data_IF_606442119631
#
_entry.id   IF_606442119631
#
_cell.length_a   1.000
_cell.length_b   1.000
_cell.length_c   1.000
_cell.angle_alpha   90.00
_cell.angle_beta   90.00
_cell.angle_gamma   90.00
#
_symmetry.space_group_name_H-M   'P 1'
#
loop_
_entity.id
_entity.type
_entity.pdbx_description
1 polymer ?
#
# COMPACT_ATOMS: atom_id res chain seq x y z
N UNK A 1 4.66 -7.22 -20.46
CA UNK A 1 5.59 -6.26 -19.69
C UNK A 1 4.73 -5.58 -18.51
N UNK A 2 5.47 -4.65 -17.86
CA UNK A 2 4.48 -4.50 -16.61
C UNK A 2 3.46 -3.38 -16.49
N UNK A 3 3.74 -2.86 -17.79
CA UNK A 3 3.00 -1.63 -18.37
C UNK A 3 1.69 -2.24 -19.01
N UNK A 4 1.93 -3.26 -19.70
CA UNK A 4 0.44 -4.24 -20.43
C UNK A 4 -0.42 -4.97 -18.85
N UNK A 5 0.43 -4.84 -18.05
CA UNK A 5 -0.02 -5.65 -16.98
C UNK A 5 -1.23 -4.18 -16.13
N UNK A 6 -0.46 -3.27 -16.36
CA UNK A 6 -1.40 -1.88 -15.72
C UNK A 6 -2.33 -1.69 -16.57
N UNK A 7 -1.89 -1.74 -18.13
CA UNK A 7 -3.66 -1.42 -19.27
C UNK A 7 -4.58 -2.46 -18.89
N UNK A 8 -3.96 -3.71 -18.19
CA UNK A 8 -4.86 -4.57 -18.36
C UNK A 8 -6.19 -4.70 -17.17
N UNK A 9 -5.50 -3.98 -16.35
CA UNK A 9 -6.69 -2.82 -15.25
C UNK A 9 -7.53 -2.55 -15.18
N UNK A 10 -7.19 -1.47 -16.36
CA UNK A 10 -8.12 -0.79 -17.18
C UNK A 10 -7.79 -0.53 -18.29
N UNK A 11 -8.37 -1.44 -19.33
CA UNK A 11 -8.04 -1.35 -20.94
C UNK A 11 -8.13 0.03 -21.97
N UNK A 12 -9.19 0.75 -21.16
CA UNK A 12 -9.76 2.26 -21.87
C UNK A 12 -8.91 3.64 -21.01
N UNK A 13 -7.56 3.17 -20.19
CA UNK A 13 -7.11 4.21 -19.62
C UNK A 13 -6.22 5.18 -20.40
N UNK A 14 -6.32 6.29 -20.30
CA UNK A 14 -5.59 7.30 -20.98
C UNK A 14 -3.92 7.58 -20.66
N UNK A 15 -3.11 8.27 -21.45
CA UNK A 15 -1.48 8.20 -20.89
C UNK A 15 -1.61 8.50 -19.60
N UNK A 16 -2.37 9.80 -19.52
CA UNK A 16 -2.48 11.03 -18.49
C UNK A 16 -3.04 10.01 -17.52
N UNK A 17 -4.22 9.32 -17.23
CA UNK A 17 -4.48 8.51 -15.83
C UNK A 17 -3.38 7.36 -15.77
N UNK A 18 -2.90 7.10 -16.27
CA UNK A 18 -1.44 6.08 -15.83
C UNK A 18 -0.64 6.85 -15.47
N UNK A 19 -0.36 8.13 -16.40
CA UNK A 19 1.04 9.03 -15.59
C UNK A 19 0.59 9.56 -14.50
N UNK A 20 -0.30 9.51 -14.12
CA UNK A 20 -1.41 10.21 -12.38
C UNK A 20 -1.06 9.02 -11.53
N UNK A 21 -1.62 8.33 -12.08
CA UNK A 21 -1.35 6.31 -10.83
C UNK A 21 0.06 6.11 -10.38
N UNK A 22 0.67 6.31 -11.32
CA UNK A 22 2.17 6.11 -11.29
C UNK A 22 3.07 7.32 -10.47
N UNK A 23 2.51 8.59 -10.53
CA UNK A 23 3.42 9.90 -9.79
C UNK A 23 2.58 9.68 -7.87
N UNK A 24 0.78 9.04 -8.11
CA UNK A 24 0.92 8.85 -6.76
C UNK A 24 1.63 7.77 -6.10
N UNK A 25 1.80 6.88 -7.03
CA UNK A 25 2.65 5.70 -6.24
C UNK A 25 4.03 5.92 -6.02
N UNK A 26 4.53 6.70 -6.65
CA UNK A 26 6.08 7.17 -6.10
C UNK A 26 6.66 6.72 -7.89
N UNK A 27 6.49 6.58 -8.71
CA UNK A 27 6.73 5.91 -9.57
C UNK A 27 6.94 6.63 -11.00
N UNK A 28 7.21 7.95 -10.51
CA UNK A 28 7.22 8.53 -11.50
C UNK A 28 8.28 8.92 -12.58
N UNK A 29 9.52 8.54 -11.98
CA UNK A 29 10.95 7.94 -12.84
C UNK A 29 10.40 6.97 -13.67
N UNK A 30 9.74 6.33 -13.86
CA UNK A 30 9.49 5.57 -14.99
C UNK A 30 8.37 5.96 -16.04
N UNK A 31 7.88 7.34 -15.73
CA UNK A 31 7.26 8.00 -17.13
C UNK A 31 7.73 9.78 -17.39
N UNK A 32 9.22 9.84 -16.61
CA UNK A 32 10.04 11.27 -16.72
C UNK A 32 11.33 10.70 -17.99
N UNK A 33 11.63 10.16 -18.60
CA UNK A 33 12.24 9.72 -19.86
C UNK A 33 12.12 10.11 -20.96
N UNK A 34 12.50 10.61 -22.01
CA UNK A 34 12.07 11.12 -23.03
C UNK A 34 11.38 10.32 -24.21
N UNK A 35 11.50 9.10 -24.22
CA UNK A 35 10.52 7.75 -24.51
C UNK A 35 8.88 7.68 -23.61
N UNK A 36 8.81 8.48 -22.38
CA UNK A 36 7.30 8.41 -21.97
C UNK A 36 7.18 7.34 -21.74
N UNK A 37 5.97 6.85 -21.22
CA UNK A 37 5.19 5.00 -21.39
C UNK A 37 5.59 4.22 -22.38
N UNK A 38 6.38 5.02 -23.85
CA UNK A 38 6.24 3.96 -24.94
C UNK A 38 7.40 3.20 -24.11
N UNK A 39 8.72 3.78 -23.56
CA UNK A 39 10.14 3.28 -23.40
C UNK A 39 9.81 1.97 -22.63
N UNK A 40 9.11 1.61 -22.37
CA UNK A 40 8.75 0.50 -21.30
C UNK A 40 8.27 -0.46 -21.75
N UNK A 41 7.74 -0.17 -23.04
CA UNK A 41 7.23 -1.29 -23.93
C UNK A 41 8.05 -2.26 -24.82
N UNK A 42 9.23 -1.84 -24.70
CA UNK A 42 10.42 -2.48 -25.38
C UNK A 42 10.89 -3.27 -24.56
N UNK A 43 11.18 -4.85 -25.54
CA UNK A 43 12.48 -5.68 -25.10
C UNK A 43 13.72 -5.18 -24.55
N UNK A 44 13.30 -5.69 -23.41
CA UNK A 44 14.95 -5.32 -22.68
C UNK A 44 14.70 -4.47 -21.39
N UNK A 45 13.63 -4.16 -20.83
CA UNK A 45 13.54 -3.23 -19.85
C UNK A 45 13.72 -3.44 -18.47
N UNK A 46 14.25 -1.98 -18.09
CA UNK A 46 14.71 -2.28 -17.02
C UNK A 46 13.78 -3.24 -15.99
N UNK A 47 14.62 -3.86 -15.36
CA UNK A 47 13.75 -4.98 -13.97
C UNK A 47 13.54 -3.98 -12.99
N UNK A 48 12.66 -3.96 -12.44
CA UNK A 48 11.90 -3.38 -11.35
C UNK A 48 12.42 -4.03 -10.33
N UNK A 49 12.67 -3.08 -8.93
CA UNK A 49 12.77 -3.39 -7.55
C UNK A 49 11.44 -3.99 -7.05
N UNK A 50 11.66 -5.06 -5.96
CA UNK A 50 10.64 -5.35 -5.02
C UNK A 50 9.35 -4.34 -4.40
N UNK A 51 10.05 -3.30 -4.43
CA UNK A 51 9.07 -2.47 -3.84
C UNK A 51 8.80 -1.34 -5.13
N UNK A 52 8.99 -1.31 -6.09
CA UNK A 52 8.65 -0.74 -7.45
C UNK A 52 7.14 -1.81 -8.08
N UNK A 53 7.87 -2.86 -7.48
CA UNK A 53 6.19 -4.08 -8.27
C UNK A 53 5.72 -4.41 -7.16
N UNK A 54 5.42 -3.82 -5.87
CA UNK A 54 4.63 -3.58 -5.20
C UNK A 54 3.91 -2.03 -5.56
N UNK A 55 4.38 -1.34 -5.60
CA UNK A 55 3.57 0.12 -5.96
C UNK A 55 3.12 -0.03 -7.61
N UNK A 56 3.52 -0.84 -8.22
CA UNK A 56 2.56 -0.87 -9.45
C UNK A 56 1.76 -1.55 -9.21
N UNK A 57 1.98 -2.83 -9.15
CA UNK A 57 0.78 -3.63 -8.50
C UNK A 57 -0.10 -2.51 -7.24
N UNK A 58 -0.04 -2.04 -6.64
CA UNK A 58 -1.06 -0.81 -5.74
C UNK A 58 -1.72 0.09 -6.98
N UNK A 59 -0.63 0.64 -8.31
CA UNK A 59 -1.39 1.44 -9.11
C UNK A 59 -2.14 0.74 -9.81
N UNK A 60 -2.28 -0.47 -10.28
CA UNK A 60 -3.05 -1.67 -10.92
C UNK A 60 -4.23 -1.42 -9.76
N UNK A 61 -4.61 -1.47 -8.82
CA UNK A 61 -5.79 -1.91 -7.32
C UNK A 61 -6.27 -0.17 -7.53
N UNK A 62 -5.77 0.70 -7.83
CA UNK A 62 -6.10 2.10 -8.12
C UNK A 62 -7.13 2.44 -8.95
N UNK A 63 -6.68 1.80 -10.75
CA UNK A 63 -6.62 2.26 -11.98
C UNK A 63 -8.22 1.14 -11.59
N UNK A 64 -8.25 -0.20 -11.44
CA UNK A 64 -9.10 -1.09 -11.54
C UNK A 64 -10.55 -0.45 -10.68
N UNK A 65 -9.85 0.06 -9.90
CA UNK A 65 -11.19 0.47 -9.06
C UNK A 65 -12.50 -0.11 -8.45
N UNK A 66 -11.94 -1.30 -8.34
CA UNK A 66 -13.27 -2.19 -7.62
C UNK A 66 -13.70 -1.85 -6.13
N UNK A 67 -15.20 -2.22 -5.79
CA UNK A 67 -15.72 -2.22 -4.66
C UNK A 67 -15.32 -2.91 -3.72
N UNK A 68 -14.25 -3.75 -4.04
CA UNK A 68 -13.45 -4.78 -2.82
C UNK A 68 -12.17 -4.57 -3.22
N UNK A 69 -11.30 -4.09 -2.05
CA UNK A 69 -9.58 -4.40 -2.45
C UNK A 69 -9.25 -5.39 -1.62
N UNK A 70 -8.11 -6.20 -2.17
CA UNK A 70 -7.29 -6.58 -1.15
C UNK A 70 -6.10 -6.42 -1.00
N UNK A 71 -5.32 -6.27 0.15
CA UNK A 71 -4.10 -5.48 0.51
C UNK A 71 -3.25 -6.96 0.97
N UNK A 72 -2.08 -6.74 0.45
CA UNK A 72 -1.28 -7.87 1.22
C UNK A 72 0.31 -7.27 1.45
N UNK A 73 0.48 -7.21 2.53
CA UNK A 73 1.21 -6.09 2.87
C UNK A 73 2.06 -4.94 2.28
N UNK A 74 1.34 -4.14 1.67
CA UNK A 74 1.21 -2.74 0.62
C UNK A 74 2.36 -1.76 0.88
N UNK A 75 2.69 -1.55 2.15
CA UNK A 75 4.04 -0.96 2.67
C UNK A 75 5.45 -1.28 3.25
N UNK A 76 4.82 -3.14 2.83
CA UNK A 76 6.45 -3.46 2.85
C UNK A 76 7.47 -3.30 2.38
N UNK A 77 8.96 -2.59 2.77
CA UNK A 77 9.85 -2.80 2.06
C UNK A 77 10.05 -1.20 2.01
N UNK A 78 9.42 -0.46 2.05
CA UNK A 78 9.45 1.00 1.91
C UNK A 78 9.84 1.96 2.93
N UNK A 79 10.33 2.86 2.67
CA UNK A 79 11.28 3.67 3.84
C UNK A 79 9.66 4.78 4.79
N UNK A 80 10.05 5.32 5.78
CA UNK A 80 9.35 6.19 6.43
C UNK A 80 8.31 6.90 5.75
N UNK A 81 8.70 7.68 5.01
CA UNK A 81 8.41 8.75 4.08
C UNK A 81 7.36 8.21 3.09
N UNK A 82 7.78 7.36 2.24
CA UNK A 82 6.41 6.85 1.08
C UNK A 82 6.05 6.13 2.05
N UNK A 83 5.81 4.79 3.06
CA UNK A 83 5.01 4.30 3.64
C UNK A 83 3.85 5.31 4.05
N UNK A 84 3.85 6.59 4.65
CA UNK A 84 3.09 7.75 4.76
C UNK A 84 1.98 7.82 3.81
N UNK A 85 3.21 8.51 2.55
CA UNK A 85 2.29 9.03 1.49
C UNK A 85 1.47 7.60 0.54
N UNK A 86 2.29 6.42 0.59
CA UNK A 86 1.01 5.06 0.30
C UNK A 86 -0.26 4.87 1.41
N UNK A 87 0.04 5.17 2.65
CA UNK A 87 -0.88 4.72 3.14
C UNK A 87 -1.64 5.93 3.41
N UNK A 88 -1.65 7.03 3.18
CA UNK A 88 -2.78 8.37 3.04
C UNK A 88 -3.33 8.29 1.39
N UNK A 89 -2.80 7.78 0.64
CA UNK A 89 -3.47 7.61 -1.03
C UNK A 89 -4.28 6.44 -0.98
N UNK A 90 -3.78 5.32 -0.01
CA UNK A 90 -4.67 4.26 0.11
C UNK A 90 -6.26 4.74 0.88
N UNK A 91 -6.08 5.59 1.80
CA UNK A 91 -7.16 5.79 3.00
C UNK A 91 -8.17 6.80 2.27
N UNK A 92 -7.54 7.76 0.73
CA UNK A 92 -7.85 8.39 0.16
C UNK A 92 -8.99 7.29 -0.75
N UNK A 93 -8.30 6.69 -1.73
CA UNK A 93 -9.32 6.12 -2.70
C UNK A 93 -9.80 4.74 -1.87
N UNK A 94 -9.97 4.46 -0.79
CA UNK A 94 -10.68 3.34 -0.26
C UNK A 94 -11.83 3.50 0.48
N UNK A 95 -12.11 5.01 0.31
CA UNK A 95 -13.26 5.53 1.05
C UNK A 95 -14.56 4.68 0.27
N UNK A 96 -15.71 4.44 1.15
CA UNK A 96 -16.69 4.26 0.53
C UNK A 96 -16.85 2.79 0.05
N UNK A 97 -15.52 1.92 -0.07
CA UNK A 97 -14.93 0.62 -0.41
C UNK A 97 -14.96 -0.39 0.80
N UNK A 98 -15.01 -2.05 0.54
CA UNK A 98 -14.57 -2.82 1.23
C UNK A 98 -12.88 -3.11 0.92
N UNK A 99 -12.40 -2.67 2.20
CA UNK A 99 -10.90 -3.39 1.93
C UNK A 99 -10.38 -4.37 3.06
N UNK A 100 -9.38 -4.94 2.90
CA UNK A 100 -9.22 -6.17 3.72
C UNK A 100 -7.94 -5.93 3.47
N UNK A 101 -6.98 -5.78 4.56
CA UNK A 101 -5.46 -5.35 4.18
C UNK A 101 -4.61 -6.34 5.32
N UNK A 102 -3.78 -7.35 4.93
CA UNK A 102 -2.52 -7.84 5.70
C UNK A 102 -1.39 -7.18 5.66
N UNK A 103 -1.01 -7.08 7.31
CA UNK A 103 0.29 -6.71 7.65
C UNK A 103 0.40 -7.00 8.79
N UNK A 104 1.82 -7.10 8.81
CA UNK A 104 2.58 -7.13 10.42
C UNK A 104 3.05 -5.53 11.38
N UNK A 105 2.48 -4.85 10.38
CA UNK A 105 3.04 -2.76 10.40
C UNK A 105 1.61 -2.37 11.40
N UNK A 106 2.06 -1.77 12.34
CA UNK A 106 0.96 -0.86 12.92
C UNK A 106 0.43 0.58 12.04
N UNK A 107 1.60 1.04 11.26
CA UNK A 107 0.99 2.39 10.44
C UNK A 107 -0.27 2.52 9.67
N UNK A 108 -1.32 3.42 9.90
CA UNK A 108 -2.15 3.42 9.30
C UNK A 108 -3.46 2.07 9.87
N UNK A 109 -3.07 1.43 10.83
CA UNK A 109 -4.24 0.61 11.57
C UNK A 109 -4.95 1.67 12.71
N UNK A 110 -4.87 2.34 12.85
CA UNK A 110 -5.56 3.58 13.91
C UNK A 110 -7.35 3.84 12.93
N UNK A 111 -6.55 3.98 11.49
CA UNK A 111 -7.62 4.31 10.65
C UNK A 111 -9.00 3.12 10.21
N UNK A 112 -8.49 1.92 10.86
CA UNK A 112 -9.32 0.68 10.21
C UNK A 112 -10.69 0.59 11.13
N UNK A 113 -11.69 0.29 10.50
CA UNK A 113 -13.08 0.46 10.87
C UNK A 113 -12.70 -1.31 12.32
N UNK A 114 -12.55 -1.97 11.69
CA UNK A 114 -11.81 -3.34 12.22
C UNK A 114 -10.25 -3.89 11.83
N UNK A 115 -9.93 -4.40 13.22
CA UNK A 115 -8.33 -5.37 13.48
C UNK A 115 -8.96 -6.67 13.77
N UNK A 116 -8.23 -7.75 13.54
CA UNK A 116 -8.31 -8.95 13.91
C UNK A 116 -6.58 -9.63 14.07
N UNK A 117 -6.46 -9.91 15.09
CA UNK A 117 -5.17 -10.48 15.52
C UNK A 117 -5.38 -11.79 15.50
N UNK A 118 -4.21 -12.41 14.71
CA UNK A 118 -3.97 -14.00 14.27
C UNK A 118 -2.60 -14.01 14.89
N UNK A 119 -2.92 -15.10 15.61
CA UNK A 119 -2.12 -16.04 16.11
C UNK A 119 -2.01 -18.13 15.55
N UNK A 120 -0.95 -18.46 15.57
CA UNK A 120 -1.29 -20.05 15.37
C UNK A 120 -2.59 -20.03 14.11
N UNK A 121 -2.73 -19.94 12.84
CA UNK A 121 -4.07 -19.80 12.45
C UNK A 121 -5.27 -19.11 12.74
N UNK A 122 -5.39 -19.01 13.99
CA UNK A 122 -6.76 -18.37 14.48
C UNK A 122 -6.49 -16.82 14.73
N UNK A 123 -8.15 -16.31 14.76
CA UNK A 123 -8.31 -14.81 15.67
C UNK A 123 -8.49 -14.82 16.90
N UNK A 124 -7.20 -14.24 17.60
CA UNK A 124 -7.37 -14.05 19.09
C UNK A 124 -7.86 -13.31 19.52
N UNK A 125 -7.93 -11.86 19.16
CA UNK A 125 -7.88 -10.29 19.37
C UNK A 125 -9.29 -9.84 18.13
N UNK A 126 -9.74 -8.93 18.10
CA UNK A 126 -10.87 -8.32 17.44
C UNK A 126 -11.70 -7.21 17.82
N UNK A 127 -11.03 -5.86 16.83
CA UNK A 127 -11.48 -5.00 17.87
C UNK A 127 -11.03 -4.11 16.96
N UNK A 128 -11.76 -2.36 17.44
CA UNK A 128 -10.76 -1.38 16.86
C UNK A 128 -9.51 -1.05 17.44
N UNK A 129 -8.48 -0.35 16.95
CA UNK A 129 -7.50 0.24 17.62
C UNK A 129 -7.21 0.39 18.68
N UNK A 130 -8.17 1.24 19.30
CA UNK A 130 -8.39 2.12 20.79
C UNK A 130 -8.69 0.81 21.52
N UNK A 131 -10.02 0.06 21.04
CA UNK A 131 -10.29 -1.16 22.06
C UNK A 131 -9.48 -2.32 22.06
N UNK A 132 -8.87 -2.14 21.09
CA UNK A 132 -7.38 -3.48 21.28
C UNK A 132 -6.27 -2.66 22.21
N UNK A 133 -6.03 -1.82 21.95
CA UNK A 133 -5.32 -1.36 22.83
C UNK A 133 -5.55 -0.71 24.65
N UNK A 134 -6.79 -0.79 24.58
CA UNK A 134 -7.72 -1.10 26.11
C UNK A 134 -7.68 -2.55 26.74
N UNK A 135 -7.67 -3.50 25.93
CA UNK A 135 -7.88 -4.87 25.99
C UNK A 135 -6.50 -5.61 27.00
N UNK A 136 -5.26 -4.96 26.73
CA UNK A 136 -3.83 -4.73 26.72
C UNK A 136 -2.95 -6.43 26.81
N UNK A 137 -3.63 -6.83 25.67
CA UNK A 137 -3.43 -8.17 24.92
C UNK A 137 -2.68 -8.08 23.99
N UNK A 138 -2.03 -9.10 22.95
CA UNK A 138 -1.01 -9.39 22.40
C UNK A 138 -1.52 -7.97 21.06
N UNK A 139 -1.86 -7.38 20.48
CA UNK A 139 -2.16 -6.12 20.13
C UNK A 139 -1.12 -5.03 20.50
N UNK A 140 -1.63 -4.96 21.87
CA UNK A 140 -0.94 -3.32 23.18
C UNK A 140 0.09 -3.99 23.16
N UNK A 141 0.63 -5.06 23.50
CA UNK A 141 2.36 -5.09 23.93
C UNK A 141 2.88 -5.40 22.43
N UNK A 142 2.37 -5.23 21.44
CA UNK A 142 2.74 -5.36 19.94
C UNK A 142 3.20 -3.77 19.82
N UNK A 143 2.01 -3.37 19.62
CA UNK A 143 2.24 -1.78 19.50
C UNK A 143 3.46 -0.97 20.43
N UNK A 144 3.48 -1.57 21.88
CA UNK A 144 4.33 -0.98 22.59
C UNK A 144 5.26 -1.50 22.45
N UNK A 145 5.96 -2.40 21.59
CA UNK A 145 7.22 -2.64 21.26
C UNK A 145 7.75 -1.57 20.03
N UNK A 146 7.09 -1.52 19.02
CA UNK A 146 7.56 -0.93 17.64
C UNK A 146 7.48 0.78 18.24
N UNK A 147 6.44 1.39 19.50
CA UNK A 147 7.34 2.62 19.59
C UNK A 147 8.43 2.67 20.47
N UNK A 148 8.99 1.42 20.82
CA UNK A 148 10.16 1.52 22.01
C UNK A 148 11.17 1.97 21.04
N UNK A 149 10.92 1.09 19.85
CA UNK A 149 12.04 1.05 18.13
C UNK A 149 12.30 2.24 17.53
N UNK A 150 11.05 3.01 17.31
CA UNK A 150 10.99 4.22 16.73
C UNK A 150 11.95 5.28 17.76
N UNK A 151 12.63 5.73 16.74
CA UNK A 151 13.94 6.69 17.43
C UNK A 151 13.16 7.95 18.29
N UNK A 152 12.91 8.61 19.11
CA UNK A 152 12.40 9.95 19.70
C UNK A 152 12.74 10.54 19.00
N UNK A 153 12.20 11.56 17.63
CA UNK A 153 12.78 12.76 17.07
C UNK A 153 12.85 14.04 18.54
N UNK A 154 13.82 13.77 19.22
CA UNK A 154 13.62 14.76 19.91
C UNK A 154 13.63 16.41 18.91
N UNK A 155 12.38 16.93 19.21
CA UNK A 155 12.28 18.40 18.78
C UNK A 155 13.52 19.18 19.07
#
# INVERSE_FOLDING_TARGET
SDLENLIMAKEDATDEELTHVLRQVGLEQLVENDEGLNAWMGDGGRQLSGGEQRRLGLARAILHNAPLILLDEPTEGLDADTEQQILALLQQHCQGKAVLMITHRLSGLDKMDKICVMDGGHIVETGTHRQLLQQQGQYAKFHQRQALLMPHDEA
#
